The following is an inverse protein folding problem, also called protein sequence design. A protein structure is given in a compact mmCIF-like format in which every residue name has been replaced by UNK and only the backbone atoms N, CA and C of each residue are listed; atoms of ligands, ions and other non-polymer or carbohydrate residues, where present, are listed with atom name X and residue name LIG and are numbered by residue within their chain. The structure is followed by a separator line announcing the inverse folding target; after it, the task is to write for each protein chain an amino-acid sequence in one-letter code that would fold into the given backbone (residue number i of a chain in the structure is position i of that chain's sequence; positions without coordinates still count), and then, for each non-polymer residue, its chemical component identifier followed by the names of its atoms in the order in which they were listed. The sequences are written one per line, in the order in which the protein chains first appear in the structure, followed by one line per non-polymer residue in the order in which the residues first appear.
data_IF_109364966329
#
_entry.id   IF_109364966329
#
_cell.length_a   1.000
_cell.length_b   1.000
_cell.length_c   1.000
_cell.angle_alpha   90.00
_cell.angle_beta   90.00
_cell.angle_gamma   90.00
#
_symmetry.space_group_name_H-M   'P 1'
#
loop_
_entity.id
_entity.type
_entity.pdbx_description
1 polymer ?
#
# COMPACT_ATOMS: atom_id res chain seq x y z
N UNK A 1 16.78 20.04 18.27
CA UNK A 1 16.32 19.27 17.00
C UNK A 1 16.07 17.57 16.77
N UNK A 2 14.54 17.01 17.07
CA UNK A 2 14.30 15.57 16.53
C UNK A 2 15.01 15.36 15.19
N UNK A 3 15.85 15.16 14.78
CA UNK A 3 16.01 14.12 13.67
C UNK A 3 14.64 13.84 13.40
N UNK A 4 13.80 13.90 12.62
CA UNK A 4 12.63 12.82 11.96
C UNK A 4 13.46 12.04 10.58
N UNK A 5 13.66 10.68 11.79
CA UNK A 5 14.08 9.79 11.07
C UNK A 5 13.01 9.69 9.81
N UNK A 6 13.37 9.48 8.60
CA UNK A 6 12.17 9.44 7.59
C UNK A 6 12.15 7.71 7.57
N UNK A 7 10.88 7.09 8.48
CA UNK A 7 10.46 5.95 8.28
C UNK A 7 9.30 5.34 7.21
N UNK A 8 9.35 4.52 6.60
CA UNK A 8 8.55 3.69 5.20
C UNK A 8 7.19 3.02 6.52
N UNK A 9 6.16 3.22 6.13
CA UNK A 9 5.28 2.21 6.65
C UNK A 9 4.86 1.52 5.40
N UNK A 10 4.66 0.30 6.02
CA UNK A 10 4.20 -0.85 5.08
C UNK A 10 2.36 -1.13 5.26
N UNK A 11 1.76 -0.81 4.08
CA UNK A 11 0.22 -0.81 3.94
C UNK A 11 -0.52 -2.20 3.55
N UNK A 12 -1.17 -2.70 3.90
CA UNK A 12 -2.34 -3.75 2.93
C UNK A 12 -3.42 -2.75 3.02
N UNK A 13 -4.33 -3.16 1.42
CA UNK A 13 -5.58 -2.88 1.78
C UNK A 13 -6.24 -3.99 0.80
N UNK A 14 -7.40 -4.39 1.73
CA UNK A 14 -8.05 -5.48 1.58
C UNK A 14 -9.30 -5.32 0.45
N UNK A 15 -9.54 -5.74 -0.49
CA UNK A 15 -10.96 -5.88 -1.89
C UNK A 15 -11.50 -6.54 -0.36
N UNK A 16 -13.03 -5.94 -0.24
CA UNK A 16 -13.98 -6.65 0.03
C UNK A 16 -15.05 -7.86 -0.26
N UNK A 17 -14.93 -7.83 -1.73
CA UNK A 17 -15.87 -8.75 -2.37
C UNK A 17 -15.09 -10.01 -2.35
N UNK A 18 -13.83 -10.13 -2.63
CA UNK A 18 -12.80 -10.88 -2.92
C UNK A 18 -11.65 -11.73 -1.93
N UNK A 19 -11.28 -10.78 -1.16
CA UNK A 19 -10.26 -10.77 0.31
C UNK A 19 -8.75 -10.38 -0.87
N UNK A 20 -9.34 -10.19 -2.20
CA UNK A 20 -7.59 -9.77 -2.87
C UNK A 20 -6.91 -8.57 -2.16
N UNK A 21 -5.57 -8.81 -1.74
CA UNK A 21 -5.22 -7.63 -0.85
C UNK A 21 -4.12 -7.10 -1.87
N UNK A 22 -4.09 -5.69 -1.77
CA UNK A 22 -2.76 -4.52 -1.95
C UNK A 22 -1.59 -4.23 -1.35
N UNK A 23 -0.33 -4.77 -1.39
CA UNK A 23 0.09 -4.72 -0.91
C UNK A 23 1.33 -3.41 -1.09
N UNK A 24 1.78 -2.88 -0.25
CA UNK A 24 2.42 -1.63 -0.51
C UNK A 24 3.02 -0.41 0.47
N UNK A 25 4.36 0.42 0.20
CA UNK A 25 4.41 1.04 1.35
C UNK A 25 4.62 2.69 0.91
N UNK A 26 4.43 3.25 2.09
CA UNK A 26 4.73 4.98 1.95
C UNK A 26 5.71 5.85 3.15
N UNK A 27 6.21 6.53 2.44
CA UNK A 27 7.03 7.58 3.16
C UNK A 27 6.34 8.75 4.21
N UNK A 28 5.10 8.24 4.55
CA UNK A 28 4.05 9.12 5.87
C UNK A 28 3.58 7.75 6.56
N UNK A 29 2.84 8.79 7.51
CA UNK A 29 1.85 7.35 8.97
C UNK A 29 0.59 7.53 8.08
N UNK A 30 0.19 6.25 7.74
CA UNK A 30 -1.27 5.53 7.28
C UNK A 30 -2.30 5.87 8.20
N UNK A 31 -2.52 6.15 9.22
CA UNK A 31 -3.79 6.70 10.08
C UNK A 31 -4.40 8.09 9.56
N UNK A 32 -3.08 8.75 9.12
CA UNK A 32 -3.71 10.33 8.81
C UNK A 32 -4.00 10.46 7.40
N UNK A 33 -3.50 9.29 6.32
CA UNK A 33 -3.26 9.42 4.89
C UNK A 33 -4.44 7.94 4.05
N UNK A 34 -5.19 7.66 5.28
CA UNK A 34 -5.66 6.32 4.40
C UNK A 34 -7.05 6.78 3.24
N UNK A 35 -7.61 7.91 3.14
CA UNK A 35 -8.45 8.41 2.61
C UNK A 35 -6.93 9.23 0.79
N UNK A 36 -5.85 9.63 1.57
CA UNK A 36 -5.15 9.94 0.26
C UNK A 36 -4.76 9.00 -0.05
N UNK A 37 -4.52 7.66 0.62
CA UNK A 37 -3.93 6.30 -0.20
C UNK A 37 -4.57 5.72 -1.10
N UNK A 38 -5.80 5.88 -0.87
CA UNK A 38 -7.34 5.42 -2.12
C UNK A 38 -7.12 6.48 -2.79
N UNK A 39 -7.06 7.47 -2.75
CA UNK A 39 -7.33 8.57 -3.68
C UNK A 39 -5.73 7.79 -4.84
N UNK A 40 -5.16 7.77 -4.37
CA UNK A 40 -3.68 7.24 -5.06
C UNK A 40 -3.49 6.05 -6.11
N UNK A 41 -4.17 5.59 -4.89
CA UNK A 41 -4.62 4.13 -5.93
C UNK A 41 -5.89 4.06 -7.20
N UNK A 42 -6.78 5.07 -6.92
CA UNK A 42 -7.79 5.12 -8.36
C UNK A 42 -6.93 6.62 -9.08
N UNK A 43 -5.85 7.13 -8.99
CA UNK A 43 -4.98 8.20 -9.80
C UNK A 43 -4.11 7.22 -10.63
N UNK A 44 -3.49 6.07 -9.88
CA UNK A 44 -3.08 5.28 -10.61
C UNK A 44 -2.93 4.45 -12.17
N UNK A 45 -2.27 5.04 -13.18
CA UNK A 45 -2.08 4.68 -14.65
C UNK A 45 -1.80 3.16 -14.52
N UNK A 46 -1.58 2.24 -13.56
CA UNK A 46 -1.33 1.00 -13.63
C UNK A 46 -2.89 0.30 -14.01
N UNK A 47 -2.55 -0.39 -14.82
CA UNK A 47 -4.10 -1.05 -15.39
C UNK A 47 -4.63 -2.20 -14.60
N UNK A 48 -3.95 -2.90 -13.85
CA UNK A 48 -4.14 -3.99 -13.37
C UNK A 48 -4.58 -3.36 -11.66
N UNK A 49 -3.80 -2.19 -10.86
CA UNK A 49 -4.33 -1.45 -10.00
C UNK A 49 -5.59 -0.90 -10.56
N UNK A 50 -5.97 -0.22 -11.39
CA UNK A 50 -7.10 0.44 -12.06
C UNK A 50 -8.41 -0.42 -12.00
N UNK A 51 -8.65 -1.60 -12.43
CA UNK A 51 -9.51 -2.85 -12.52
C UNK A 51 -9.90 -3.18 -11.48
N UNK A 52 -8.37 -3.44 -10.35
CA UNK A 52 -8.65 -4.02 -9.10
C UNK A 52 -10.06 -2.89 -8.50
N UNK A 53 -9.73 -1.46 -8.20
CA UNK A 53 -9.92 -0.78 -7.72
C UNK A 53 -11.28 -0.76 -8.17
N UNK A 54 -11.33 -0.45 -9.57
CA UNK A 54 -13.40 -0.39 -10.00
C UNK A 54 -14.31 -1.59 -9.87
N UNK A 55 -13.14 -2.83 -9.37
CA UNK A 55 -13.86 -3.75 -9.03
C UNK A 55 -13.87 -4.10 -7.20
N UNK A 56 -13.38 -3.72 -6.40
CA UNK A 56 -13.41 -3.85 -5.07
C UNK A 56 -13.78 -2.61 -4.32
N UNK A 57 -13.79 -1.16 -4.82
CA UNK A 57 -13.79 0.07 -4.42
C UNK A 57 -14.03 -0.05 -2.96
N UNK A 58 -12.57 0.08 -3.07
CA UNK A 58 -11.81 -0.16 -1.32
C UNK A 58 -12.20 1.14 -0.22
N UNK A 59 -12.91 0.52 0.53
CA UNK A 59 -13.20 1.62 1.68
C UNK A 59 -12.12 2.29 2.99
N UNK A 60 -11.62 3.27 3.42
CA UNK A 60 -10.71 3.19 4.48
C UNK A 60 -10.63 2.66 6.01
N UNK A 61 -11.73 1.83 5.72
CA UNK A 61 -11.92 0.91 7.15
C UNK A 61 -10.96 -0.86 6.51
N UNK A 62 -10.57 -0.82 5.44
CA UNK A 62 -9.90 -1.92 4.30
C UNK A 62 -8.38 -1.27 4.56
N UNK A 63 -8.20 -0.36 4.67
CA UNK A 63 -6.40 -0.07 5.01
C UNK A 63 -5.40 -0.49 6.30
N UNK A 64 -4.88 -0.75 6.49
CA UNK A 64 -4.29 -1.37 7.32
C UNK A 64 -2.82 -1.40 7.19
N UNK A 65 -2.27 -1.18 8.51
CA UNK A 65 -0.75 -0.56 8.44
C UNK A 65 -0.27 -2.37 8.97
N UNK A 66 1.30 -2.69 8.25
CA UNK A 66 1.61 -4.17 8.57
C UNK A 66 2.82 -3.74 9.67
N UNK A 67 3.21 -3.13 8.98
CA UNK A 67 5.14 -2.60 9.50
C UNK A 67 5.61 -1.48 9.35
N UNK A 68 6.96 -0.78 9.62
CA UNK A 68 7.12 0.30 9.52
C UNK A 68 8.77 -0.29 9.43
N UNK A 69 9.29 0.34 8.59
CA UNK A 69 11.06 0.10 8.53
C UNK A 69 11.58 2.00 7.81
N UNK A 70 12.95 2.03 8.12
CA UNK A 70 14.22 2.67 8.35
C UNK A 70 14.55 3.19 6.85
N UNK A 71 14.13 2.83 6.07
CA UNK A 71 14.63 2.72 4.36
C UNK A 71 13.85 2.85 3.62
N UNK A 72 13.87 3.00 2.28
CA UNK A 72 13.31 2.87 1.36
C UNK A 72 13.50 1.07 0.36
N UNK A 73 14.88 1.15 0.38
CA UNK A 73 15.49 -0.51 0.43
C UNK A 73 14.68 -1.34 0.59
N UNK A 74 14.56 -1.23 2.15
CA UNK A 74 14.39 -1.86 3.40
C UNK A 74 12.94 -1.97 2.99
N UNK A 75 12.12 -0.92 2.29
CA UNK A 75 10.42 -0.96 2.44
C UNK A 75 10.05 -1.87 1.06
N UNK A 76 10.83 -1.48 0.19
CA UNK A 76 10.76 -2.40 -1.13
C UNK A 76 10.90 -4.02 -0.68
N UNK A 77 11.93 -4.18 0.06
CA UNK A 77 12.13 -5.97 0.35
C UNK A 77 11.23 -6.03 0.98
N UNK A 78 10.42 -5.64 2.04
CA UNK A 78 9.53 -5.75 3.19
C UNK A 78 8.03 -5.85 1.90
N UNK A 79 7.60 -5.47 1.22
CA UNK A 79 6.67 -5.18 0.26
C UNK A 79 6.54 -6.50 -0.42
N UNK A 80 7.89 -6.89 -1.33
CA UNK A 80 8.47 -8.86 -1.89
C UNK A 80 8.11 -9.73 -0.71
N UNK A 81 8.56 -9.25 0.84
CA UNK A 81 7.98 -10.19 1.42
C UNK A 81 6.85 -10.57 1.81
N UNK A 82 6.30 -9.54 2.31
CA UNK A 82 4.83 -9.59 2.41
C UNK A 82 3.85 -9.95 1.13
N UNK A 83 3.76 -9.78 0.15
CA UNK A 83 3.63 -10.32 -1.11
C UNK A 83 3.45 -11.76 -1.00
N UNK A 84 4.21 -12.04 -1.10
CA UNK A 84 5.08 -13.66 -0.88
C UNK A 84 4.68 -14.41 0.06
N UNK A 85 4.42 -13.83 1.28
CA UNK A 85 3.62 -14.40 2.56
C UNK A 85 2.45 -14.45 2.81
N UNK A 86 1.18 -13.79 1.89
CA UNK A 86 -0.01 -13.73 1.97
C UNK A 86 -0.32 -14.48 1.03
N UNK A 87 0.21 -14.78 -0.20
CA UNK A 87 0.65 -15.81 -1.32
C UNK A 87 0.69 -16.79 -0.98
N UNK A 88 1.47 -17.15 0.09
CA UNK A 88 1.70 -18.53 0.54
C UNK A 88 0.69 -19.10 1.22
N UNK A 89 -0.31 -18.34 1.91
CA UNK A 89 -1.24 -18.54 2.96
C UNK A 89 -2.27 -18.54 1.72
N UNK A 90 -2.69 -18.80 0.60
CA UNK A 90 -3.46 -18.83 -0.50
C UNK A 90 -4.32 -17.43 -0.75
N UNK A 91 -3.74 -16.36 -0.35
CA UNK A 91 -4.68 -14.83 -0.58
C UNK A 91 -4.46 -14.74 -1.63
N UNK A 92 -5.41 -13.98 -2.63
CA UNK A 92 -5.13 -13.13 -4.01
C UNK A 92 -4.30 -11.85 -4.01
N UNK A 93 -2.92 -12.00 -3.98
CA UNK A 93 -2.31 -10.55 -4.21
C UNK A 93 -2.31 -10.29 -5.27
N UNK A 94 -2.15 -8.64 -4.89
CA UNK A 94 -2.16 -7.92 -6.21
C UNK A 94 -0.92 -7.51 -6.97
N UNK A 95 -0.45 -7.70 -8.33
CA UNK A 95 0.53 -7.16 -8.38
C UNK A 95 0.69 -5.98 -9.28
N UNK A 96 0.26 -4.67 -8.58
CA UNK A 96 0.03 -3.12 -9.12
C UNK A 96 1.18 -2.71 -8.72
N UNK A 97 1.77 -1.83 -9.73
CA UNK A 97 2.76 -0.47 -9.30
C UNK A 97 2.85 0.36 -8.24
N UNK A 98 3.83 0.19 -7.45
CA UNK A 98 4.01 0.52 -6.25
C UNK A 98 3.22 2.54 -6.29
N UNK A 99 2.79 2.91 -5.46
CA UNK A 99 1.45 3.88 -5.31
C UNK A 99 1.91 5.14 -4.18
N UNK A 100 2.97 5.49 -4.27
CA UNK A 100 3.63 6.43 -2.91
C UNK A 100 4.70 7.45 -2.85
N UNK A 101 4.78 7.62 -4.56
CA UNK A 101 6.41 8.43 -5.34
C UNK A 101 5.63 10.18 -4.81
N UNK A 102 4.23 10.05 -5.45
CA UNK A 102 3.30 11.12 -5.25
C UNK A 102 3.33 12.16 -4.13
N UNK A 103 3.79 11.58 -3.06
CA UNK A 103 3.81 12.79 -1.99
C UNK A 103 5.66 14.25 -1.41
N UNK A 104 5.78 13.90 -3.17
CA UNK A 104 7.05 15.18 -3.54
C UNK A 104 6.12 15.77 -5.05
N UNK A 105 4.98 16.81 -4.22
CA UNK A 105 4.37 17.78 -4.79
C UNK A 105 3.10 18.28 -4.30
N UNK A 106 3.28 18.72 -3.19
CA UNK A 106 2.73 20.35 -3.10
C UNK A 106 3.05 20.70 -1.49
#
# INVERSE_FOLDING_TARGET
MMVNATCYYIYGVCGTRDYSLFIDYVCASIPAHEMYLLQQIELCPDQILHAWNVSQNPQVSEVFEIENVSSEKDAEEAVLFWKAYFSSLGETVIDGRHVGNTFRRL
#
